data_IF_649478335082
#
_entry.id   IF_649478335082
#
_cell.length_a   1.000
_cell.length_b   1.000
_cell.length_c   1.000
_cell.angle_alpha   90.00
_cell.angle_beta   90.00
_cell.angle_gamma   90.00
#
_symmetry.space_group_name_H-M   'P 1'
#
loop_
_entity.id
_entity.type
_entity.pdbx_description
1 polymer ?
#
# COMPACT_ATOMS: atom_id res chain seq x y z
N UNK A 1 12.15 40.29 61.80
CA UNK A 1 10.84 39.98 62.60
C UNK A 1 10.04 39.01 61.37
N UNK A 2 10.01 37.84 61.40
CA UNK A 2 9.12 36.90 61.28
C UNK A 2 8.44 35.95 61.93
N UNK A 3 7.41 35.18 61.82
CA UNK A 3 6.48 34.50 60.92
C UNK A 3 5.35 34.65 61.24
N UNK A 4 4.51 33.33 60.66
CA UNK A 4 4.20 32.55 59.38
C UNK A 4 3.25 32.02 58.84
N UNK A 5 3.16 31.25 58.03
CA UNK A 5 2.35 30.47 57.48
C UNK A 5 0.59 30.25 56.82
N UNK A 6 0.79 29.64 55.52
CA UNK A 6 -0.11 29.02 54.94
C UNK A 6 0.18 28.42 53.37
N UNK A 7 0.16 26.99 53.60
CA UNK A 7 0.05 26.52 52.01
C UNK A 7 -1.37 26.63 52.10
N UNK A 8 -1.80 26.34 50.57
CA UNK A 8 -2.86 25.19 50.13
C UNK A 8 -3.11 26.24 48.31
N UNK A 9 -3.05 24.68 48.02
CA UNK A 9 -4.34 24.25 46.65
C UNK A 9 -4.54 25.06 45.03
N UNK A 10 -4.14 24.82 44.07
CA UNK A 10 -4.75 24.37 43.09
C UNK A 10 -5.43 25.66 42.35
N UNK A 11 -4.81 26.31 41.15
CA UNK A 11 -5.95 26.13 39.49
C UNK A 11 -4.73 25.99 38.73
N UNK A 12 -5.48 25.19 37.28
CA UNK A 12 -4.93 24.89 36.48
C UNK A 12 -5.48 26.41 35.61
N UNK A 13 -4.02 26.37 34.11
CA UNK A 13 -4.45 26.76 33.09
C UNK A 13 -3.18 26.61 31.99
N UNK A 14 -3.12 25.94 31.47
CA UNK A 14 -3.30 25.59 30.31
C UNK A 14 -2.64 25.84 28.84
N UNK A 15 -1.55 25.32 28.34
CA UNK A 15 -0.64 25.30 27.41
C UNK A 15 -1.41 24.48 26.56
N UNK A 16 -1.34 24.71 25.00
CA UNK A 16 -1.64 23.84 23.85
C UNK A 16 -0.87 23.17 23.53
N UNK A 17 -0.62 22.04 23.08
CA UNK A 17 0.22 21.05 22.20
C UNK A 17 0.88 20.27 22.19
N UNK A 18 0.66 19.17 21.33
CA UNK A 18 1.05 17.47 20.46
C UNK A 18 1.58 16.45 21.56
N UNK A 19 0.26 16.12 22.13
CA UNK A 19 1.14 14.09 22.11
C UNK A 19 -0.76 13.87 21.97
N UNK A 20 -0.46 13.50 20.83
CA UNK A 20 -1.71 12.33 20.61
C UNK A 20 -1.65 11.17 19.60
N UNK A 21 -0.35 10.32 19.77
CA UNK A 21 -0.35 9.14 19.12
C UNK A 21 -0.50 8.43 19.40
N UNK A 22 -2.22 8.47 19.08
CA UNK A 22 -2.91 6.80 19.69
C UNK A 22 -2.55 5.66 18.71
N UNK A 23 -2.03 4.65 19.07
CA UNK A 23 -1.34 3.55 18.73
C UNK A 23 -2.55 2.74 18.62
N UNK A 24 -3.25 2.78 17.69
CA UNK A 24 -4.67 1.55 17.59
C UNK A 24 -4.14 0.51 17.11
N UNK A 25 -3.39 -0.87 17.28
CA UNK A 25 -3.75 -1.83 16.75
C UNK A 25 -5.10 -2.88 16.42
N UNK A 26 -5.29 -3.69 15.28
CA UNK A 26 -6.05 -4.56 15.13
C UNK A 26 -6.96 -4.06 14.24
N UNK A 27 -7.13 -4.20 12.81
CA UNK A 27 -7.88 -3.87 11.74
C UNK A 27 -8.49 -5.68 11.56
N UNK A 28 -9.29 -5.86 12.60
CA UNK A 28 -10.02 -7.07 11.92
C UNK A 28 -11.12 -6.54 11.12
N UNK A 29 -10.90 -7.83 10.46
CA UNK A 29 -12.22 -8.51 8.93
C UNK A 29 -13.50 -8.04 9.96
N UNK A 30 -14.20 -7.59 8.53
CA UNK A 30 -16.04 -7.39 9.20
C UNK A 30 -16.42 -8.95 9.08
N UNK A 31 -17.51 -9.26 9.40
CA UNK A 31 -18.39 -10.35 9.63
C UNK A 31 -19.37 -10.24 8.27
N UNK A 32 -19.79 -10.98 7.62
CA UNK A 32 -21.12 -11.18 6.65
C UNK A 32 -22.16 -10.90 7.48
N UNK A 33 -23.17 -10.78 7.21
CA UNK A 33 -24.52 -10.47 7.61
C UNK A 33 -25.43 -11.76 7.64
N UNK A 34 -26.24 -11.63 8.32
CA UNK A 34 -26.94 -13.13 8.93
C UNK A 34 -28.38 -13.23 8.17
N UNK A 35 -28.55 -14.63 6.97
CA UNK A 35 -29.71 -15.02 6.54
C UNK A 35 -30.93 -15.01 7.39
N UNK A 36 -31.47 -14.13 7.49
CA UNK A 36 -33.25 -14.26 8.55
C UNK A 36 -34.22 -14.98 7.66
N UNK A 37 -34.74 -16.20 7.73
CA UNK A 37 -35.86 -17.22 7.93
C UNK A 37 -36.80 -16.52 7.75
N UNK A 38 -37.53 -17.41 7.16
CA UNK A 38 -39.84 -17.00 7.55
C UNK A 38 -40.07 -17.70 6.05
N UNK A 39 -40.30 -19.13 6.30
CA UNK A 39 -41.79 -19.07 6.42
C UNK A 39 -42.66 -19.31 5.04
N UNK A 40 -43.75 -19.94 4.49
CA UNK A 40 -44.36 -21.05 5.57
C UNK A 40 -45.29 -22.02 4.48
N UNK A 41 -46.21 -23.40 4.60
CA UNK A 41 -47.31 -23.75 4.58
C UNK A 41 -47.67 -23.43 2.88
N UNK A 42 -47.96 -25.17 2.77
CA UNK A 42 -48.97 -25.37 2.05
C UNK A 42 -48.44 -27.06 1.50
N UNK A 43 -49.54 -27.35 1.89
CA UNK A 43 -50.36 -28.59 1.10
C UNK A 43 -50.00 -30.17 0.67
N UNK A 44 -50.33 -31.19 1.82
CA UNK A 44 -51.17 -32.43 2.09
C UNK A 44 -51.02 -33.80 0.66
N UNK A 45 -50.24 -34.65 1.30
CA UNK A 45 -51.14 -35.97 0.58
C UNK A 45 -50.81 -36.60 -0.55
N UNK A 46 -50.26 -37.95 -0.47
CA UNK A 46 -50.29 -38.98 -1.54
C UNK A 46 -49.23 -40.14 -1.51
N UNK A 47 -49.08 -41.31 -0.51
CA UNK A 47 -48.25 -42.18 -0.70
C UNK A 47 -48.32 -43.36 -1.74
N UNK A 48 -47.41 -43.47 -2.37
CA UNK A 48 -47.32 -44.70 -2.88
C UNK A 48 -45.30 -45.43 -3.20
N UNK A 49 -45.21 -46.30 -2.09
CA UNK A 49 -43.98 -47.15 -2.02
C UNK A 49 -43.84 -47.64 -3.74
N UNK A 50 -42.83 -47.33 -4.47
CA UNK A 50 -42.54 -48.25 -5.93
C UNK A 50 -41.02 -48.03 -5.70
N UNK A 51 -40.19 -48.91 -5.50
CA UNK A 51 -39.49 -49.70 -5.29
C UNK A 51 -38.66 -49.83 -7.02
N UNK A 52 -37.67 -48.41 -7.46
CA UNK A 52 -37.72 -48.57 -8.62
C UNK A 52 -36.33 -48.19 -8.79
N UNK A 53 -35.14 -49.62 -8.16
CA UNK A 53 -34.00 -49.28 -8.62
C UNK A 53 -33.37 -49.19 -10.31
N UNK A 54 -33.90 -47.81 -10.97
CA UNK A 54 -32.88 -47.68 -11.94
C UNK A 54 -31.08 -47.49 -11.66
N UNK A 55 -31.13 -48.56 -11.85
CA UNK A 55 -29.57 -48.33 -12.31
C UNK A 55 -29.46 -47.43 -13.46
N UNK A 56 -28.09 -46.11 -12.86
CA UNK A 56 -27.72 -45.56 -14.07
C UNK A 56 -26.72 -46.21 -14.76
N UNK A 57 -26.52 -46.61 -15.95
CA UNK A 57 -25.94 -46.97 -16.25
C UNK A 57 -24.64 -45.77 -16.39
N UNK A 58 -23.42 -46.54 -16.04
CA UNK A 58 -22.32 -45.66 -15.73
C UNK A 58 -22.10 -45.19 -16.80
N UNK A 59 -21.88 -43.84 -17.07
CA UNK A 59 -21.10 -43.28 -17.84
C UNK A 59 -20.01 -43.91 -17.94
N UNK A 60 -19.44 -44.44 -19.20
CA UNK A 60 -18.57 -44.51 -19.60
C UNK A 60 -17.19 -43.38 -19.35
N UNK A 61 -16.96 -43.92 -18.33
CA UNK A 61 -15.41 -42.75 -18.25
C UNK A 61 -14.36 -42.57 -19.03
N UNK A 62 -14.48 -41.71 -19.99
CA UNK A 62 -13.62 -42.00 -21.73
C UNK A 62 -12.51 -41.92 -20.32
N UNK A 63 -11.74 -42.92 -20.43
CA UNK A 63 -10.48 -43.33 -20.11
C UNK A 63 -9.07 -42.30 -20.59
N UNK A 64 -8.37 -40.95 -19.98
CA UNK A 64 -7.76 -40.44 -21.25
C UNK A 64 -8.28 -38.64 -21.18
N UNK A 65 -9.48 -38.58 -21.28
CA UNK A 65 -10.40 -37.55 -21.66
C UNK A 65 -10.57 -36.92 -20.21
N UNK A 66 -10.13 -36.49 -19.68
CA UNK A 66 -10.48 -35.08 -18.10
C UNK A 66 -10.43 -34.12 -18.59
N UNK A 67 -11.24 -33.48 -17.89
CA UNK A 67 -10.95 -31.65 -17.39
C UNK A 67 -9.68 -31.29 -17.42
N UNK A 68 -8.57 -31.80 -17.31
CA UNK A 68 -7.20 -30.94 -17.82
C UNK A 68 -6.80 -31.34 -19.12
N UNK A 69 -6.99 -31.95 -19.85
CA UNK A 69 -7.11 -32.45 -21.35
C UNK A 69 -8.05 -31.20 -21.84
N UNK A 70 -9.32 -31.23 -21.57
CA UNK A 70 -10.35 -30.11 -22.24
C UNK A 70 -9.76 -29.09 -21.87
N UNK A 71 -9.21 -28.09 -20.63
CA UNK A 71 -8.64 -27.10 -19.97
C UNK A 71 -7.45 -26.98 -21.38
N UNK A 72 -6.36 -27.76 -21.44
CA UNK A 72 -5.53 -27.63 -22.34
C UNK A 72 -5.60 -27.49 -23.95
N UNK A 73 -6.68 -27.92 -24.58
CA UNK A 73 -7.33 -27.95 -26.30
C UNK A 73 -7.84 -26.54 -25.68
N UNK A 74 -9.00 -26.42 -24.70
CA UNK A 74 -9.61 -25.22 -24.85
C UNK A 74 -8.63 -23.63 -24.83
N UNK A 75 -7.67 -23.83 -23.89
CA UNK A 75 -6.79 -23.00 -23.76
C UNK A 75 -5.54 -22.63 -24.95
N UNK A 76 -5.53 -23.71 -25.37
CA UNK A 76 -4.66 -23.56 -26.98
C UNK A 76 -5.33 -22.74 -27.93
N UNK A 77 -6.66 -23.01 -28.06
CA UNK A 77 -7.56 -22.91 -29.31
C UNK A 77 -8.20 -21.29 -29.01
N UNK A 78 -8.01 -20.83 -27.76
CA UNK A 78 -8.19 -19.82 -27.26
C UNK A 78 -7.09 -18.70 -27.76
N UNK A 79 -5.87 -19.12 -27.17
CA UNK A 79 -4.72 -18.60 -27.19
C UNK A 79 -4.19 -18.65 -28.69
N UNK A 80 -4.31 -19.66 -29.89
CA UNK A 80 -4.00 -18.95 -31.06
C UNK A 80 -5.10 -18.27 -32.17
N UNK A 81 -6.31 -18.11 -31.57
CA UNK A 81 -7.72 -17.27 -32.44
C UNK A 81 -7.24 -15.95 -31.34
N UNK A 82 -7.18 -15.86 -30.48
CA UNK A 82 -6.94 -14.28 -29.76
C UNK A 82 -8.35 -14.02 -29.12
N UNK A 83 -9.26 -13.45 -30.25
CA UNK A 83 -11.01 -13.81 -29.86
C UNK A 83 -11.39 -14.27 -31.02
N UNK A 84 -12.64 -15.08 -29.76
CA UNK A 84 -13.43 -16.17 -30.42
C UNK A 84 -14.46 -16.30 -29.56
N UNK A 85 -15.60 -17.03 -29.45
CA UNK A 85 -16.63 -17.31 -29.43
C UNK A 85 -16.79 -18.43 -28.79
N UNK A 86 -18.35 -18.63 -27.75
CA UNK A 86 -18.10 -19.96 -26.88
C UNK A 86 -18.29 -20.96 -27.88
N UNK A 87 -19.70 -21.39 -28.87
CA UNK A 87 -20.00 -21.95 -29.73
C UNK A 87 -19.04 -22.36 -30.67
N UNK A 88 -18.25 -21.64 -31.19
CA UNK A 88 -16.65 -21.70 -32.34
C UNK A 88 -15.74 -22.55 -31.72
N UNK A 89 -15.45 -22.31 -30.43
CA UNK A 89 -14.53 -22.82 -29.44
C UNK A 89 -15.21 -24.70 -29.60
N UNK A 90 -16.35 -24.52 -28.92
CA UNK A 90 -17.01 -26.26 -28.92
C UNK A 90 -17.00 -26.72 -30.34
N UNK A 91 -17.56 -26.34 -31.16
CA UNK A 91 -17.97 -26.93 -32.50
C UNK A 91 -16.52 -27.27 -33.36
N UNK A 92 -15.69 -26.28 -32.93
CA UNK A 92 -13.57 -26.63 -33.46
C UNK A 92 -13.43 -27.97 -32.89
N UNK A 93 -13.40 -28.11 -31.15
CA UNK A 93 -13.14 -29.02 -30.14
C UNK A 93 -13.91 -30.43 -30.85
N UNK A 94 -15.43 -30.09 -31.02
CA UNK A 94 -16.13 -31.14 -30.82
C UNK A 94 -15.66 -32.10 -32.50
N UNK A 95 -15.09 -31.32 -33.75
CA UNK A 95 -14.80 -31.72 -34.78
C UNK A 95 -13.44 -32.87 -35.47
N UNK A 96 -12.84 -31.66 -34.28
CA UNK A 96 -11.06 -32.27 -34.17
C UNK A 96 -11.46 -33.92 -33.31
N UNK A 97 -12.37 -33.73 -32.35
CA UNK A 97 -12.21 -34.82 -31.53
C UNK A 97 -13.03 -35.79 -32.26
N UNK A 98 -14.29 -35.46 -33.19
CA UNK A 98 -14.89 -36.46 -33.83
C UNK A 98 -14.00 -37.36 -35.35
N UNK A 99 -12.61 -36.41 -35.70
CA UNK A 99 -12.07 -37.18 -36.37
C UNK A 99 -10.91 -37.76 -35.89
N UNK A 100 -10.39 -37.88 -34.48
CA UNK A 100 -9.61 -38.58 -33.80
C UNK A 100 -10.98 -39.91 -33.43
N UNK A 101 -12.29 -40.26 -33.32
CA UNK A 101 -12.98 -41.16 -32.92
C UNK A 101 -13.43 -41.88 -34.09
N UNK A 102 -13.14 -41.76 -35.30
CA UNK A 102 -13.29 -43.18 -36.30
C UNK A 102 -12.05 -44.33 -35.69
N UNK A 103 -11.24 -44.09 -34.35
CA UNK A 103 -10.65 -45.23 -33.94
C UNK A 103 -11.40 -45.96 -32.96
N UNK A 104 -12.98 -45.45 -33.06
CA UNK A 104 -13.65 -46.65 -32.08
C UNK A 104 -14.15 -45.86 -30.31
N UNK A 105 -14.35 -44.53 -30.74
CA UNK A 105 -14.56 -43.62 -29.65
C UNK A 105 -16.13 -42.75 -29.60
N UNK A 106 -17.27 -43.21 -29.42
CA UNK A 106 -18.14 -42.62 -29.52
C UNK A 106 -18.04 -41.33 -28.04
N UNK A 107 -17.40 -39.78 -28.84
CA UNK A 107 -17.95 -38.78 -28.25
C UNK A 107 -19.52 -38.07 -28.19
N UNK A 108 -20.21 -37.97 -27.16
CA UNK A 108 -21.41 -37.01 -27.11
C UNK A 108 -21.61 -35.64 -27.08
N UNK A 109 -21.68 -34.95 -28.15
CA UNK A 109 -21.77 -33.07 -28.52
C UNK A 109 -21.94 -32.69 -27.09
N UNK A 110 -22.87 -33.18 -26.21
CA UNK A 110 -23.34 -32.92 -25.19
C UNK A 110 -22.49 -33.03 -23.52
N UNK A 111 -21.34 -33.75 -23.89
CA UNK A 111 -20.37 -34.28 -22.94
C UNK A 111 -19.55 -33.10 -23.24
N UNK A 112 -18.88 -32.34 -24.48
CA UNK A 112 -17.85 -31.87 -24.98
C UNK A 112 -18.18 -30.43 -24.81
N UNK A 113 -19.52 -30.77 -24.95
CA UNK A 113 -20.33 -28.96 -24.75
C UNK A 113 -20.05 -28.37 -23.42
N UNK A 114 -20.37 -29.84 -22.32
CA UNK A 114 -20.54 -29.43 -20.87
C UNK A 114 -19.01 -29.18 -20.18
N UNK A 115 -18.03 -29.40 -20.39
CA UNK A 115 -16.71 -29.97 -20.92
C UNK A 115 -15.79 -28.54 -20.66
N UNK A 116 -16.28 -28.29 -22.13
CA UNK A 116 -15.98 -26.66 -22.13
C UNK A 116 -16.23 -25.69 -21.56
N UNK A 117 -17.57 -25.24 -21.10
CA UNK A 117 -17.92 -24.79 -20.40
C UNK A 117 -17.16 -25.05 -18.84
N UNK A 118 -17.00 -25.83 -18.60
CA UNK A 118 -16.16 -26.40 -17.26
C UNK A 118 -15.15 -25.21 -17.40
N UNK A 119 -14.38 -25.68 -18.44
CA UNK A 119 -12.93 -25.13 -18.49
C UNK A 119 -12.78 -23.68 -18.75
N UNK A 120 -13.65 -22.96 -19.08
CA UNK A 120 -14.00 -21.73 -19.51
C UNK A 120 -13.95 -20.76 -18.58
N UNK A 121 -15.20 -21.17 -17.09
CA UNK A 121 -14.99 -20.56 -16.03
C UNK A 121 -14.27 -20.92 -14.91
N UNK A 122 -13.17 -21.90 -15.04
CA UNK A 122 -11.99 -22.43 -14.62
C UNK A 122 -10.98 -21.21 -15.14
N UNK A 123 -11.08 -20.96 -16.08
CA UNK A 123 -9.99 -20.16 -17.28
C UNK A 123 -10.27 -18.86 -17.04
N UNK A 124 -11.48 -18.26 -16.89
CA UNK A 124 -12.26 -16.93 -16.37
C UNK A 124 -11.90 -16.75 -15.44
N UNK A 125 -11.69 -17.58 -14.13
CA UNK A 125 -11.61 -17.31 -12.87
C UNK A 125 -10.36 -17.12 -12.59
N UNK A 126 -9.13 -18.03 -13.15
CA UNK A 126 -7.67 -17.44 -13.11
C UNK A 126 -7.65 -16.35 -14.07
N UNK A 127 -8.09 -15.85 -14.85
CA UNK A 127 -8.36 -14.37 -15.55
C UNK A 127 -7.21 -14.90 -16.77
N UNK A 128 -7.46 -16.03 -17.38
CA UNK A 128 -6.42 -16.28 -18.22
C UNK A 128 -7.42 -15.73 -19.68
N UNK A 129 -8.48 -15.82 -19.59
CA UNK A 129 -9.34 -15.51 -20.29
C UNK A 129 -10.33 -14.40 -19.89
N UNK A 130 -10.77 -13.26 -20.53
CA UNK A 130 -11.41 -12.75 -20.51
C UNK A 130 -13.67 -12.67 -21.17
N UNK A 131 -14.01 -12.79 -20.84
CA UNK A 131 -15.25 -13.09 -21.48
C UNK A 131 -16.19 -11.66 -21.39
N UNK A 132 -16.78 -11.11 -22.57
CA UNK A 132 -17.16 -9.85 -22.69
C UNK A 132 -18.74 -10.47 -23.44
N UNK A 133 -19.80 -10.60 -22.93
CA UNK A 133 -21.16 -10.96 -23.48
C UNK A 133 -20.79 -12.36 -24.03
N UNK A 134 -20.65 -12.22 -25.46
CA UNK A 134 -20.46 -13.90 -26.19
C UNK A 134 -18.92 -13.95 -26.96
N UNK A 135 -18.09 -12.85 -26.94
CA UNK A 135 -16.84 -12.74 -27.07
C UNK A 135 -16.15 -13.52 -26.06
N UNK A 136 -14.77 -14.10 -26.57
CA UNK A 136 -13.92 -14.70 -25.62
C UNK A 136 -13.03 -14.08 -26.25
N UNK A 137 -11.71 -13.57 -25.17
CA UNK A 137 -10.48 -12.53 -25.22
C UNK A 137 -9.69 -13.53 -24.73
N UNK A 138 -8.25 -13.85 -25.25
CA UNK A 138 -6.89 -14.61 -24.66
C UNK A 138 -6.41 -13.16 -23.65
N UNK A 139 -6.07 -13.41 -22.30
CA UNK A 139 -5.28 -12.40 -21.64
C UNK A 139 -3.90 -13.44 -21.57
N UNK A 140 -3.93 -14.34 -21.52
CA UNK A 140 -2.57 -15.23 -21.07
C UNK A 140 -2.28 -15.07 -19.80
N UNK A 141 -1.31 -16.33 -19.34
CA UNK A 141 -0.94 -15.86 -17.84
C UNK A 141 0.23 -15.25 -17.51
N UNK A 142 1.34 -13.98 -18.77
CA UNK A 142 2.28 -13.83 -18.54
C UNK A 142 1.43 -11.92 -17.63
N UNK A 143 0.39 -11.95 -18.25
CA UNK A 143 0.35 -10.24 -18.02
C UNK A 143 -0.65 -10.24 -16.69
N UNK A 144 -1.54 -11.37 -16.07
CA UNK A 144 -1.43 -10.75 -14.59
C UNK A 144 0.13 -10.87 -13.74
N UNK A 145 0.70 -12.18 -13.63
CA UNK A 145 2.00 -12.13 -13.38
C UNK A 145 2.68 -10.80 -13.51
N UNK A 146 2.65 -10.42 -14.45
CA UNK A 146 3.81 -9.47 -14.99
C UNK A 146 3.21 -8.38 -14.36
N UNK A 147 1.64 -7.37 -14.36
CA UNK A 147 1.48 -6.29 -13.77
C UNK A 147 1.59 -6.35 -12.31
N UNK A 148 1.41 -7.94 -11.53
CA UNK A 148 1.72 -7.82 -9.81
C UNK A 148 3.16 -7.68 -9.66
N UNK A 149 3.74 -8.57 -10.19
CA UNK A 149 5.51 -7.91 -10.38
C UNK A 149 5.86 -6.61 -10.34
N UNK A 150 5.41 -6.15 -10.92
CA UNK A 150 5.89 -4.68 -11.67
C UNK A 150 5.42 -3.55 -10.38
N UNK A 151 3.75 -3.91 -9.98
CA UNK A 151 3.20 -3.22 -8.41
C UNK A 151 4.12 -3.47 -7.48
N UNK A 152 4.78 -4.31 -7.59
CA UNK A 152 5.12 -4.82 -6.17
C UNK A 152 6.99 -4.29 -6.13
N UNK A 153 7.26 -4.04 -7.56
CA UNK A 153 8.52 -3.34 -7.91
C UNK A 153 8.40 -2.45 -7.89
N UNK A 154 7.09 -1.16 -7.74
CA UNK A 154 7.14 0.30 -7.60
C UNK A 154 6.79 0.26 -5.98
N UNK A 155 6.02 -0.67 -5.50
CA UNK A 155 6.33 -0.41 -3.82
C UNK A 155 7.55 -0.63 -3.59
N UNK A 156 7.96 -1.86 -3.83
CA UNK A 156 9.35 -1.56 -3.59
C UNK A 156 10.98 -0.77 -3.31
N UNK A 157 10.50 -0.24 -4.66
CA UNK A 157 11.37 1.07 -5.34
C UNK A 157 10.79 2.50 -3.88
N UNK A 158 9.53 2.70 -4.05
CA UNK A 158 8.86 3.52 -2.87
C UNK A 158 8.98 3.18 -1.13
N UNK A 159 9.42 2.31 -1.06
CA UNK A 159 9.94 1.48 0.39
C UNK A 159 11.01 2.23 0.48
N UNK A 160 12.45 1.44 -0.26
CA UNK A 160 13.66 1.78 -0.35
C UNK A 160 13.86 3.44 -0.29
N UNK A 161 13.34 4.17 -1.11
CA UNK A 161 13.21 5.81 -1.31
C UNK A 161 13.26 6.03 0.21
N UNK A 162 12.03 5.86 0.84
CA UNK A 162 11.51 5.97 1.84
C UNK A 162 12.28 5.44 3.19
N UNK A 163 13.10 3.80 3.20
CA UNK A 163 13.77 4.41 4.05
C UNK A 163 15.35 4.80 3.78
N UNK A 164 15.65 5.10 2.41
CA UNK A 164 16.94 6.26 2.72
C UNK A 164 16.86 7.32 3.02
N UNK A 165 15.81 7.85 3.04
CA UNK A 165 15.37 9.30 3.59
C UNK A 165 15.36 9.01 5.04
N UNK A 166 14.78 8.64 5.06
CA UNK A 166 14.74 8.44 7.07
C UNK A 166 16.00 7.80 7.60
N UNK A 167 16.57 7.33 6.87
CA UNK A 167 18.39 7.24 7.76
C UNK A 167 18.96 8.05 6.90
N UNK A 168 18.98 8.98 6.39
CA UNK A 168 19.51 9.97 5.87
C UNK A 168 18.94 11.10 6.71
N UNK A 169 17.97 11.32 7.46
CA UNK A 169 17.42 12.25 8.37
C UNK A 169 18.12 11.91 9.78
N UNK A 170 17.66 10.47 9.91
CA UNK A 170 18.25 10.00 11.27
C UNK A 170 19.37 10.42 11.42
N UNK A 171 20.61 10.52 10.58
CA UNK A 171 21.70 10.74 10.55
C UNK A 171 22.15 11.88 10.80
N UNK A 172 21.28 12.77 10.21
CA UNK A 172 21.06 14.60 10.61
C UNK A 172 20.65 14.32 12.10
N UNK A 173 19.59 14.42 12.41
CA UNK A 173 19.48 14.61 13.97
C UNK A 173 20.39 14.15 14.81
N UNK A 174 20.86 12.73 14.76
CA UNK A 174 22.21 12.44 15.61
C UNK A 174 23.44 13.12 15.46
N UNK A 175 23.87 13.55 14.10
CA UNK A 175 25.25 14.49 14.41
C UNK A 175 24.42 16.33 15.27
N UNK A 176 23.35 16.60 14.95
CA UNK A 176 22.68 17.82 15.99
C UNK A 176 22.79 17.13 17.17
N UNK A 177 21.78 16.39 17.32
CA UNK A 177 22.55 16.00 18.52
C UNK A 177 23.97 15.86 19.50
N UNK A 178 24.67 15.48 19.28
CA UNK A 178 25.94 15.32 19.17
C UNK A 178 26.85 16.77 19.35
N UNK A 179 26.12 17.45 18.44
CA UNK A 179 26.75 18.94 18.45
C UNK A 179 26.18 19.89 19.33
N UNK A 180 24.83 19.04 19.66
CA UNK A 180 24.20 20.07 21.14
C UNK A 180 24.79 20.12 22.91
N UNK A 181 25.45 18.38 22.69
CA UNK A 181 26.22 17.62 23.96
C UNK A 181 27.15 18.33 23.55
N UNK A 182 28.22 18.40 23.11
CA UNK A 182 29.13 19.18 22.87
C UNK A 182 29.57 20.75 22.97
N UNK A 183 28.78 21.27 22.60
CA UNK A 183 28.42 23.09 23.05
C UNK A 183 28.30 23.01 24.22
N UNK A 184 27.01 22.45 24.86
CA UNK A 184 26.83 22.26 26.02
C UNK A 184 27.92 21.98 27.43
N UNK A 185 28.47 20.95 26.93
CA UNK A 185 29.54 20.27 27.98
C UNK A 185 30.87 21.02 28.02
N UNK A 186 31.30 21.94 27.00
CA UNK A 186 32.34 22.78 26.37
C UNK A 186 31.96 24.05 27.30
N UNK A 187 30.51 24.67 27.23
CA UNK A 187 29.50 25.55 28.05
C UNK A 187 30.31 25.86 29.91
N UNK A 188 29.92 23.95 29.97
CA UNK A 188 29.90 23.68 31.33
C UNK A 188 31.25 23.90 31.68
N UNK A 189 32.26 23.18 30.84
CA UNK A 189 33.58 23.24 31.34
C UNK A 189 34.07 24.63 31.62
N UNK A 190 33.74 25.58 30.84
CA UNK A 190 34.30 26.96 31.12
C UNK A 190 33.91 27.85 32.47
N UNK A 191 33.07 27.06 33.02
CA UNK A 191 32.12 27.87 34.31
C UNK A 191 31.85 29.42 33.99
N UNK A 192 31.60 29.71 33.11
CA UNK A 192 31.12 31.21 33.16
C UNK A 192 29.58 31.52 33.66
N UNK A 193 29.83 32.45 34.88
CA UNK A 193 28.46 33.14 35.57
C UNK A 193 27.70 33.33 34.45
N UNK A 194 26.34 32.86 34.54
CA UNK A 194 25.26 33.83 33.33
C UNK A 194 25.22 34.52 33.35
N UNK A 195 25.54 35.62 34.32
CA UNK A 195 25.27 37.26 34.18
C UNK A 195 26.45 37.81 33.63
N UNK A 196 27.84 37.24 33.30
CA UNK A 196 28.68 37.56 32.23
C UNK A 196 29.22 37.63 31.12
N UNK A 197 28.01 36.47 30.90
CA UNK A 197 28.57 35.33 29.00
C UNK A 197 27.31 36.50 28.19
N UNK A 198 28.09 37.27 27.54
CA UNK A 198 27.94 37.76 26.04
C UNK A 198 27.97 36.70 25.64
N UNK A 199 26.61 35.86 25.36
CA UNK A 199 26.26 34.24 24.60
C UNK A 199 25.44 34.70 24.06
N UNK A 200 25.19 33.68 22.58
CA UNK A 200 24.16 33.75 21.96
C UNK A 200 23.03 32.55 21.76
N UNK A 201 21.48 32.51 22.67
CA UNK A 201 21.36 31.67 23.12
C UNK A 201 20.32 30.75 21.68
N UNK A 202 20.60 29.43 21.78
CA UNK A 202 19.50 28.59 20.94
C UNK A 202 18.11 28.67 20.72
N UNK A 203 17.30 28.97 19.93
CA UNK A 203 17.72 29.00 18.25
C UNK A 203 17.89 30.06 18.08
N UNK A 204 18.87 30.80 16.98
CA UNK A 204 19.36 31.86 16.37
C UNK A 204 19.60 31.63 14.73
N UNK A 205 19.42 32.68 14.17
CA UNK A 205 20.06 32.76 12.83
C UNK A 205 20.68 34.06 12.35
N UNK A 206 21.69 33.81 11.64
CA UNK A 206 22.89 34.92 11.67
C UNK A 206 22.77 35.15 10.12
N UNK A 207 22.69 36.48 9.88
CA UNK A 207 23.03 37.06 9.06
C UNK A 207 24.23 38.14 8.75
N UNK A 208 25.30 37.40 7.69
CA UNK A 208 26.70 37.75 7.63
C UNK A 208 26.83 38.84 6.66
N UNK A 209 27.64 39.82 6.40
CA UNK A 209 27.60 40.89 5.68
C UNK A 209 29.56 41.17 5.21
N UNK A 210 29.51 41.92 4.67
CA UNK A 210 31.08 42.52 4.34
C UNK A 210 31.00 43.70 5.69
N UNK A 211 32.46 43.49 5.69
CA UNK A 211 32.49 44.71 6.58
C UNK A 211 32.58 46.10 6.80
N UNK A 212 32.45 46.72 5.45
CA UNK A 212 32.38 47.67 4.77
C UNK A 212 30.82 47.98 4.17
N UNK A 213 29.91 46.87 4.40
CA UNK A 213 28.20 47.30 4.02
C UNK A 213 27.71 48.02 5.15
N UNK A 214 27.20 48.75 4.58
CA UNK A 214 26.01 49.73 5.13
C UNK A 214 24.57 49.03 5.16
N UNK A 215 24.44 48.77 6.39
CA UNK A 215 22.69 48.32 6.68
C UNK A 215 21.93 48.34 7.20
N UNK A 216 20.47 48.89 6.66
CA UNK A 216 19.56 50.10 7.04
C UNK A 216 18.44 49.36 7.65
N UNK A 217 18.23 48.87 8.92
CA UNK A 217 17.21 47.86 10.26
C UNK A 217 16.06 49.03 10.36
N UNK A 218 15.08 48.34 9.57
CA UNK A 218 13.89 48.70 10.18
C UNK A 218 13.04 47.99 10.67
N UNK A 219 12.69 47.74 12.15
CA UNK A 219 12.30 47.18 13.35
C UNK A 219 10.68 47.83 13.71
N UNK A 220 10.09 46.77 13.75
CA UNK A 220 8.27 47.42 13.75
C UNK A 220 8.24 47.56 15.14
N UNK A 221 7.16 48.38 15.05
CA UNK A 221 6.81 48.72 16.92
C UNK A 221 6.84 47.39 17.34
N UNK A 222 5.52 46.82 16.93
CA UNK A 222 5.82 44.86 17.73
C UNK A 222 6.92 43.91 17.75
N UNK A 223 7.70 44.34 17.24
CA UNK A 223 8.91 43.61 17.26
C UNK A 223 8.26 42.30 16.48
N UNK A 224 7.78 42.28 15.40
CA UNK A 224 7.42 40.70 14.71
C UNK A 224 7.97 41.02 13.59
N UNK A 225 8.54 41.98 13.09
CA UNK A 225 8.87 42.23 11.47
C UNK A 225 10.48 43.01 11.40
N UNK A 226 11.33 42.89 11.47
CA UNK A 226 12.24 43.09 11.04
C UNK A 226 13.25 43.33 8.99
N UNK A 227 12.86 45.03 8.78
CA UNK A 227 13.59 44.89 7.03
C UNK A 227 15.10 45.20 7.48
N UNK A 228 15.71 44.56 6.82
CA UNK A 228 17.42 44.54 6.41
C UNK A 228 17.38 45.17 5.04
N UNK A 229 17.99 46.44 4.80
CA UNK A 229 18.23 46.92 3.70
C UNK A 229 19.82 46.86 3.33
N UNK A 230 20.62 45.77 2.66
CA UNK A 230 22.00 46.09 2.80
C UNK A 230 22.80 46.76 1.31
N UNK A 231 21.73 48.00 0.67
CA UNK A 231 22.36 48.52 -0.29
C UNK A 231 23.09 48.14 -1.12
N UNK A 232 22.37 46.79 -1.71
CA UNK A 232 23.42 46.34 -3.01
C UNK A 232 24.61 45.73 -2.50
N UNK A 233 24.86 45.49 -1.00
CA UNK A 233 26.02 44.54 -0.72
C UNK A 233 25.24 42.94 -0.55
N UNK A 234 26.41 41.86 -0.59
CA UNK A 234 25.94 40.54 -0.85
C UNK A 234 25.87 40.00 0.78
N UNK A 235 24.85 39.52 0.99
CA UNK A 235 24.71 38.54 2.31
C UNK A 235 24.68 37.12 2.53
N UNK A 236 25.05 36.81 3.40
CA UNK A 236 24.61 35.03 3.80
C UNK A 236 24.31 34.98 4.89
N UNK A 237 23.10 33.97 5.11
CA UNK A 237 22.60 33.38 6.27
C UNK A 237 22.93 31.86 6.65
N UNK A 238 23.10 31.87 7.92
CA UNK A 238 23.03 30.57 8.51
C UNK A 238 22.07 30.79 9.84
N UNK A 239 21.66 29.56 9.78
CA UNK A 239 21.35 28.82 10.83
C UNK A 239 22.31 28.47 12.06
N UNK A 240 21.69 28.16 13.51
CA UNK A 240 21.88 27.65 14.12
C UNK A 240 22.62 26.39 14.46
N UNK A 241 22.31 25.23 13.62
CA UNK A 241 22.92 24.09 13.20
C UNK A 241 24.17 24.23 12.43
N UNK A 242 23.73 24.82 11.29
CA UNK A 242 25.21 25.04 10.33
C UNK A 242 26.51 25.82 11.13
N UNK A 243 26.40 26.89 11.95
CA UNK A 243 27.10 27.37 12.79
C UNK A 243 28.07 26.26 13.41
N UNK A 244 26.70 25.39 14.24
CA UNK A 244 27.28 24.11 15.39
C UNK A 244 28.29 23.07 14.68
N UNK A 245 27.79 23.09 13.39
CA UNK A 245 28.50 22.01 12.32
C UNK A 245 29.79 22.90 12.09
N UNK A 246 29.79 24.09 11.56
CA UNK A 246 31.22 25.23 11.50
C UNK A 246 31.96 24.91 12.96
N UNK A 247 31.55 24.98 13.81
CA UNK A 247 32.01 24.99 15.21
C UNK A 247 32.80 23.58 15.55
N UNK A 248 32.49 22.27 15.17
CA UNK A 248 32.58 20.78 15.20
C UNK A 248 33.63 20.80 14.60
N UNK A 249 33.89 21.58 13.13
CA UNK A 249 35.16 20.90 12.21
C UNK A 249 36.08 21.91 12.63
N UNK A 250 36.53 22.75 13.67
CA UNK A 250 36.93 23.62 14.30
C UNK A 250 37.87 23.40 15.28
#
# INVERSE_FOLDING_TARGET
MAPPCGDAAAAASAAPGLANLLIRGTAGLPPLPPRSGGNTAGREEGGANRNGKKEKSGAQRITGWGLREFSKIVSKKVEAKGRTTYNEVADEIFAELKSISLNGLEFDEKNIRRRVYDAFNVLIAIRVIAKDKKEIKWMGLTNYRYERIHKLEEVHKELITRIKNKKKLLQEIEKQFDDLQNITSRNQARQRPAESANGVCLPFLLIKTSRQARVEIEISKDSKFARFDFNGTPFTMHDDVSILEDIRRT
#
